data_IF_578621021680
#
_entry.id   IF_578621021680
#
_cell.length_a   1.000
_cell.length_b   1.000
_cell.length_c   1.000
_cell.angle_alpha   90.00
_cell.angle_beta   90.00
_cell.angle_gamma   90.00
#
_symmetry.space_group_name_H-M   'P 1'
#
loop_
_entity.id
_entity.type
_entity.pdbx_description
1 polymer ?
#
# COMPACT_ATOMS: atom_id res chain seq x y z
N UNK A 1 4.70 10.29 13.55
CA UNK A 1 3.67 9.51 12.79
C UNK A 1 3.97 10.17 11.28
N UNK A 2 4.92 9.65 10.58
CA UNK A 2 5.24 9.92 9.13
C UNK A 2 3.74 10.32 8.22
N UNK A 3 3.90 11.16 7.42
CA UNK A 3 2.90 11.96 7.26
C UNK A 3 2.01 11.60 6.07
N UNK A 4 3.04 10.51 5.38
CA UNK A 4 3.36 10.36 3.85
C UNK A 4 1.62 9.19 3.43
N UNK A 5 1.22 8.68 4.27
CA UNK A 5 0.07 8.08 3.45
C UNK A 5 -1.21 8.63 4.51
N UNK A 6 -1.38 9.62 4.49
CA UNK A 6 -2.98 9.99 6.17
C UNK A 6 -4.02 10.47 4.68
N UNK A 7 -3.88 9.97 4.01
CA UNK A 7 -5.41 9.41 3.02
C UNK A 7 -5.99 8.21 2.98
N UNK A 8 -5.10 7.75 3.39
CA UNK A 8 -5.28 5.97 3.33
C UNK A 8 -6.10 5.94 5.11
N UNK A 9 -6.03 7.17 6.19
CA UNK A 9 -6.59 6.73 7.52
C UNK A 9 -4.95 6.07 8.40
N UNK A 10 -5.55 6.46 9.67
CA UNK A 10 -4.48 6.07 10.54
C UNK A 10 -4.00 4.73 10.21
N UNK A 11 -5.26 3.27 10.57
CA UNK A 11 -4.74 1.88 10.96
C UNK A 11 -4.32 1.81 9.00
N UNK A 12 -4.77 2.02 8.13
CA UNK A 12 -4.18 1.62 6.90
C UNK A 12 -2.83 1.92 6.09
N UNK A 13 -2.71 3.43 6.73
CA UNK A 13 -1.22 3.92 6.63
C UNK A 13 -0.26 3.44 7.35
N UNK A 14 -0.57 2.80 8.89
CA UNK A 14 0.49 1.71 9.73
C UNK A 14 0.40 0.72 9.04
N UNK A 15 -0.12 -0.13 8.22
CA UNK A 15 -0.07 -1.33 7.56
C UNK A 15 0.65 -1.36 6.40
N UNK A 16 0.37 0.47 5.92
CA UNK A 16 1.48 -0.03 4.58
C UNK A 16 2.82 0.58 4.98
N UNK A 17 2.61 1.40 5.76
CA UNK A 17 4.38 1.61 6.24
C UNK A 17 4.76 0.12 7.22
N UNK A 18 4.27 -0.58 7.34
CA UNK A 18 4.67 -1.64 8.01
C UNK A 18 5.08 -2.84 6.84
N UNK A 19 4.16 -2.87 5.98
CA UNK A 19 4.28 -3.80 4.85
C UNK A 19 5.66 -3.21 4.21
N UNK A 20 5.61 -2.11 3.50
CA UNK A 20 6.82 -1.50 2.94
C UNK A 20 8.24 -2.13 3.99
N UNK A 21 8.12 -1.54 4.96
CA UNK A 21 9.27 -1.45 6.08
C UNK A 21 9.64 -3.37 5.96
N UNK A 22 8.80 -4.22 6.09
CA UNK A 22 9.20 -5.64 5.98
C UNK A 22 9.36 -6.18 4.39
N UNK A 23 9.09 -5.47 3.35
CA UNK A 23 8.74 -6.24 1.96
C UNK A 23 9.81 -5.33 1.28
N UNK A 24 9.95 -4.17 1.21
CA UNK A 24 10.17 -2.92 0.44
C UNK A 24 10.85 -1.79 1.26
N UNK A 25 12.26 -2.14 2.04
CA UNK A 25 12.58 -1.21 3.00
C UNK A 25 13.08 0.40 2.52
N UNK A 26 13.80 -0.09 1.16
CA UNK A 26 14.46 1.09 0.06
C UNK A 26 12.83 2.09 -0.20
N UNK A 27 12.21 1.56 -0.69
CA UNK A 27 11.03 2.30 -1.04
C UNK A 27 10.33 3.15 0.08
N UNK A 28 10.10 2.66 0.78
CA UNK A 28 10.18 3.12 2.00
C UNK A 28 10.66 4.57 2.91
N UNK A 29 11.82 4.26 2.76
CA UNK A 29 12.75 5.08 2.64
C UNK A 29 12.68 6.40 1.75
N UNK A 30 12.31 5.93 1.02
CA UNK A 30 12.51 6.79 -0.40
C UNK A 30 11.01 8.01 -0.35
N UNK A 31 9.96 7.10 -0.06
CA UNK A 31 8.54 7.60 0.40
C UNK A 31 8.34 8.42 1.47
N UNK A 32 9.18 8.11 2.81
CA UNK A 32 9.32 9.22 3.82
C UNK A 32 10.69 10.64 3.50
N UNK A 33 11.53 9.97 2.90
CA UNK A 33 12.20 10.89 2.41
C UNK A 33 12.19 12.26 1.82
N UNK A 34 11.07 11.96 0.61
CA UNK A 34 10.25 12.48 -0.49
C UNK A 34 9.14 13.48 0.26
N UNK A 35 8.39 12.82 1.65
CA UNK A 35 7.66 13.49 2.05
C UNK A 35 6.27 13.27 1.48
N UNK A 36 6.15 13.02 0.25
CA UNK A 36 5.20 12.58 -1.10
C UNK A 36 5.12 11.53 -1.77
N UNK A 37 4.59 10.69 -2.50
CA UNK A 37 4.29 9.59 -2.99
C UNK A 37 4.33 10.01 -4.28
N UNK A 38 5.62 9.70 -5.36
CA UNK A 38 5.46 9.84 -6.76
C UNK A 38 4.73 9.10 -7.57
N UNK A 39 4.49 9.52 -8.27
CA UNK A 39 3.87 8.05 -9.68
C UNK A 39 4.55 6.98 -9.68
N UNK A 40 5.98 7.32 -9.81
CA UNK A 40 6.59 5.87 -9.92
C UNK A 40 6.74 5.04 -8.84
N UNK A 41 6.67 5.73 -7.43
CA UNK A 41 6.82 5.17 -6.34
C UNK A 41 5.15 4.60 -6.30
N UNK A 42 4.31 5.17 -6.20
CA UNK A 42 2.60 4.42 -6.20
C UNK A 42 2.48 3.64 -7.13
N UNK A 43 3.03 3.13 -8.40
CA UNK A 43 3.27 2.07 -9.25
C UNK A 43 3.99 1.11 -8.10
N UNK A 44 5.01 1.14 -7.70
CA UNK A 44 6.06 0.24 -7.25
C UNK A 44 4.83 -0.34 -6.03
N UNK A 45 4.60 0.54 -5.07
CA UNK A 45 3.59 0.34 -4.18
C UNK A 45 2.85 -0.12 -4.57
N UNK A 46 1.75 -0.44 -5.57
CA UNK A 46 0.80 -0.77 -6.06
C UNK A 46 1.35 -2.56 -6.55
N UNK A 47 2.03 -2.71 -7.03
CA UNK A 47 2.28 -4.42 -7.56
C UNK A 47 2.80 -4.56 -5.94
N UNK A 48 3.28 -4.16 -5.22
CA UNK A 48 4.03 -4.71 -4.07
C UNK A 48 2.66 -4.96 -3.41
N UNK A 49 1.64 -4.65 -3.23
CA UNK A 49 0.21 -4.67 -2.92
C UNK A 49 -0.20 -5.94 -3.63
N UNK A 50 -0.19 -5.65 -4.78
CA UNK A 50 -0.39 -7.00 -5.25
C UNK A 50 0.28 -7.92 -5.39
N UNK A 51 0.99 -8.07 -5.35
CA UNK A 51 2.02 -9.59 -4.87
C UNK A 51 1.75 -9.30 -3.52
N UNK A 52 1.77 -8.99 -2.47
CA UNK A 52 0.93 -9.45 -1.28
C UNK A 52 -0.28 -9.97 -1.06
N UNK A 53 -1.24 -9.36 -2.37
CA UNK A 53 -2.41 -10.00 -1.98
C UNK A 53 -2.72 -11.53 -2.28
N UNK A 54 -2.05 -11.54 -3.94
CA UNK A 54 -1.38 -13.04 -4.41
C UNK A 54 -1.38 -13.90 -3.30
N UNK A 55 -0.15 -13.54 -2.71
CA UNK A 55 0.26 -14.69 -1.48
C UNK A 55 -0.73 -14.66 -0.49
N UNK A 56 -1.82 -14.30 -0.49
CA UNK A 56 -2.64 -14.44 0.68
C UNK A 56 -4.20 -14.66 0.25
N UNK A 57 -4.25 -14.79 -0.75
CA UNK A 57 -5.49 -15.71 -1.32
C UNK A 57 -5.52 -17.06 -0.80
N UNK A 58 -7.02 -17.35 -0.38
CA UNK A 58 -7.46 -18.53 -0.37
C UNK A 58 -7.31 -19.91 -1.22
N UNK A 59 -7.92 -21.08 -1.24
CA UNK A 59 -8.14 -21.77 -2.33
C UNK A 59 -9.41 -21.63 -3.10
N UNK A 60 -9.81 -21.07 -2.98
CA UNK A 60 -11.01 -20.07 -3.75
C UNK A 60 -10.23 -18.99 -4.55
N UNK A 61 -9.01 -18.64 -4.89
CA UNK A 61 -8.45 -17.19 -5.23
C UNK A 61 -9.48 -16.02 -4.35
N UNK A 62 -9.51 -16.29 -3.25
CA UNK A 62 -10.12 -15.16 -2.72
C UNK A 62 -9.49 -14.72 -1.41
N UNK A 63 -9.21 -13.30 -1.17
CA UNK A 63 -8.63 -12.74 0.14
C UNK A 63 -9.35 -13.30 1.17
N UNK A 64 -8.69 -13.78 2.13
CA UNK A 64 -8.90 -14.06 3.77
C UNK A 64 -7.77 -13.46 4.55
N UNK A 65 -8.61 -13.40 6.07
CA UNK A 65 -7.56 -13.14 6.93
C UNK A 65 -6.94 -11.82 6.62
N UNK A 66 -5.55 -12.01 6.72
CA UNK A 66 -4.71 -10.37 6.06
C UNK A 66 -5.05 -10.38 4.93
N UNK A 67 -4.89 -11.32 4.11
CA UNK A 67 -5.04 -10.67 2.30
C UNK A 67 -6.67 -9.59 2.39
N UNK A 68 -7.58 -9.95 3.32
CA UNK A 68 -8.67 -8.91 3.17
C UNK A 68 -8.44 -7.64 3.49
N UNK A 69 -7.44 -7.61 4.43
CA UNK A 69 -6.86 -5.98 4.86
C UNK A 69 -5.46 -5.63 3.95
N UNK A 70 -5.07 -6.06 3.06
CA UNK A 70 -3.90 -6.10 1.70
C UNK A 70 -5.28 -5.26 0.89
N UNK A 71 -6.37 -6.10 0.75
CA UNK A 71 -7.05 -6.08 -0.55
C UNK A 71 -8.05 -4.51 -0.28
N UNK A 72 -8.06 -4.40 1.22
CA UNK A 72 -8.26 -3.06 1.98
C UNK A 72 -7.78 -1.82 1.70
N UNK A 73 -6.33 -1.70 2.20
CA UNK A 73 -5.05 -0.89 1.32
C UNK A 73 -5.35 -0.68 0.36
N UNK A 74 -4.79 -2.04 -0.37
CA UNK A 74 -4.98 -1.65 -2.02
C UNK A 74 -6.43 -0.68 -2.70
N UNK A 75 -7.58 -1.09 -2.14
CA UNK A 75 -8.70 -0.34 -2.97
C UNK A 75 -8.64 1.12 -1.67
N UNK A 76 -8.25 1.37 -0.62
CA UNK A 76 -8.31 3.09 -0.61
C UNK A 76 -7.05 3.72 -1.12
N UNK A 77 -5.78 2.97 -1.17
CA UNK A 77 -4.76 3.53 -1.83
C UNK A 77 -4.91 3.98 -3.57
N UNK A 78 -5.54 2.82 -4.40
CA UNK A 78 -6.22 3.66 -5.43
C UNK A 78 -7.34 4.39 -5.62
N UNK A 79 -8.05 4.36 -4.66
CA UNK A 79 -8.81 5.57 -4.98
C UNK A 79 -8.37 6.38 -4.84
N UNK A 80 -7.75 6.93 -3.61
CA UNK A 80 -6.43 8.24 -3.86
C UNK A 80 -5.87 8.64 -4.80
N UNK A 81 -5.45 7.72 -5.61
CA UNK A 81 -4.45 7.99 -6.61
C UNK A 81 -5.28 8.35 -8.31
N UNK A 82 -6.38 7.99 -8.07
CA UNK A 82 -7.57 7.95 -9.21
C UNK A 82 -8.04 9.43 -8.90
N UNK A 83 -7.98 10.25 -8.04
CA UNK A 83 -8.48 11.64 -7.44
C UNK A 83 -7.71 12.52 -8.20
N UNK A 84 -6.21 12.56 -7.27
CA UNK A 84 -5.27 12.99 -7.43
C UNK A 84 -4.44 12.99 -8.70
N UNK A 85 -4.34 12.24 -9.56
CA UNK A 85 -3.74 11.55 -10.97
C UNK A 85 -4.62 11.24 -11.98
N UNK A 86 -5.42 12.24 -12.63
CA UNK A 86 -6.10 11.93 -13.62
C UNK A 86 -5.44 11.54 -15.39
#
# INVERSE_FOLDING_TARGET
MDSTFRFLGADAAELLDEFLGRRHPDLRERVRRSGTVPASDAELIMVALSEELTNNLDEDWEPAGYGRTVSAVMAAFNRTRIAEWP
#
